data_IF_817992313128
#
_entry.id   IF_817992313128
#
_cell.length_a   1.000
_cell.length_b   1.000
_cell.length_c   1.000
_cell.angle_alpha   90.00
_cell.angle_beta   90.00
_cell.angle_gamma   90.00
#
_symmetry.space_group_name_H-M   'P 1'
#
loop_
_entity.id
_entity.type
_entity.pdbx_description
1 polymer ?
#
# COMPACT_ATOMS: atom_id res chain seq x y z
N UNK A 1 9.40 -50.59 -43.90
CA UNK A 1 10.07 -49.23 -44.04
C UNK A 1 8.72 -48.56 -42.79
N UNK A 2 8.79 -48.25 -41.86
CA UNK A 2 8.10 -47.61 -40.63
C UNK A 2 8.63 -46.28 -40.94
N UNK A 3 8.17 -44.88 -40.87
CA UNK A 3 8.50 -43.94 -40.70
C UNK A 3 8.46 -44.07 -39.08
N UNK A 4 9.16 -42.69 -38.71
CA UNK A 4 9.20 -42.65 -37.19
C UNK A 4 8.53 -41.48 -37.07
N UNK A 5 7.02 -41.44 -35.96
CA UNK A 5 6.10 -40.95 -35.45
C UNK A 5 6.96 -39.29 -35.30
N UNK A 6 6.50 -38.31 -35.29
CA UNK A 6 6.64 -36.94 -34.65
C UNK A 6 6.40 -36.94 -33.45
N UNK A 7 7.32 -36.44 -32.75
CA UNK A 7 7.48 -36.31 -31.06
C UNK A 7 6.29 -35.21 -30.85
N UNK A 8 5.67 -35.45 -29.93
CA UNK A 8 4.38 -34.17 -29.46
C UNK A 8 5.67 -33.02 -28.81
N UNK A 9 5.44 -31.71 -28.55
CA UNK A 9 5.38 -30.70 -28.24
C UNK A 9 5.90 -30.73 -26.63
N UNK A 10 6.92 -30.96 -25.56
CA UNK A 10 6.90 -30.47 -24.65
C UNK A 10 6.19 -28.99 -24.44
N UNK A 11 5.39 -29.71 -23.01
CA UNK A 11 4.72 -28.15 -22.84
C UNK A 11 6.02 -27.38 -22.13
N UNK A 12 5.66 -25.77 -22.55
CA UNK A 12 6.74 -24.91 -21.87
C UNK A 12 7.02 -24.76 -20.48
N UNK A 13 7.84 -24.61 -19.79
CA UNK A 13 7.86 -24.81 -18.50
C UNK A 13 7.67 -23.40 -17.83
N UNK A 14 7.12 -23.42 -16.39
CA UNK A 14 6.41 -21.74 -15.33
C UNK A 14 7.71 -20.85 -15.21
N UNK A 15 9.05 -21.55 -15.63
CA UNK A 15 10.57 -20.92 -14.76
C UNK A 15 10.18 -19.13 -15.06
N UNK A 16 9.52 -18.52 -15.52
CA UNK A 16 9.57 -17.29 -15.88
C UNK A 16 9.63 -16.46 -14.69
N UNK A 17 8.17 -16.93 -13.94
CA UNK A 17 7.19 -15.74 -13.71
C UNK A 17 7.96 -15.69 -11.74
N UNK A 18 8.75 -16.70 -11.36
CA UNK A 18 8.76 -16.63 -10.21
C UNK A 18 10.28 -15.76 -10.12
N UNK A 19 11.30 -15.80 -11.01
CA UNK A 19 12.07 -15.07 -11.41
C UNK A 19 11.50 -13.09 -11.92
N UNK A 20 10.57 -12.77 -12.22
CA UNK A 20 10.26 -11.83 -11.87
C UNK A 20 9.67 -10.97 -10.58
N UNK A 21 8.87 -12.00 -9.75
CA UNK A 21 8.95 -11.49 -8.47
C UNK A 21 10.28 -10.38 -7.59
N UNK A 22 11.48 -11.15 -8.28
CA UNK A 22 12.73 -10.45 -7.83
C UNK A 22 12.91 -9.26 -8.13
N UNK A 23 12.75 -8.88 -9.26
CA UNK A 23 12.51 -7.82 -10.04
C UNK A 23 11.64 -6.42 -9.10
N UNK A 24 10.84 -6.59 -8.27
CA UNK A 24 9.91 -6.11 -7.67
C UNK A 24 10.34 -6.50 -5.58
N UNK A 25 11.10 -7.25 -5.64
CA UNK A 25 11.57 -7.52 -4.19
C UNK A 25 11.64 -6.11 -2.95
N UNK A 26 12.30 -4.74 -3.36
CA UNK A 26 12.49 -3.64 -3.28
C UNK A 26 11.46 -3.18 -2.46
N UNK A 27 10.16 -3.36 -2.70
CA UNK A 27 8.76 -2.76 -2.43
C UNK A 27 7.78 -3.85 -2.01
N UNK A 28 8.58 -5.47 -2.13
CA UNK A 28 7.47 -6.39 -1.31
C UNK A 28 7.76 -6.29 0.17
N UNK A 29 6.28 -6.40 0.64
CA UNK A 29 6.10 -6.28 1.98
C UNK A 29 6.34 -4.96 2.70
N UNK A 30 6.64 -4.08 2.41
CA UNK A 30 6.79 -2.46 2.70
C UNK A 30 5.44 -2.18 3.43
N UNK A 31 5.24 -1.50 4.14
CA UNK A 31 4.69 -1.04 5.29
C UNK A 31 4.39 0.39 6.13
N UNK A 32 3.25 0.89 5.40
CA UNK A 32 2.27 2.67 6.06
C UNK A 32 2.36 2.22 7.61
N UNK A 33 2.99 3.17 7.87
CA UNK A 33 2.52 2.57 10.28
C UNK A 33 2.23 4.40 10.51
N UNK A 34 1.06 4.42 11.21
CA UNK A 34 0.55 5.53 11.96
C UNK A 34 0.28 4.66 13.38
N UNK A 35 1.35 4.80 13.69
CA UNK A 35 1.34 4.34 14.84
C UNK A 35 0.54 5.20 16.15
N UNK A 36 -0.65 4.77 17.00
CA UNK A 36 -0.75 6.23 18.12
C UNK A 36 0.25 5.74 19.18
N UNK A 37 0.57 6.87 20.09
CA UNK A 37 1.45 7.49 21.42
C UNK A 37 0.43 6.00 22.07
N UNK A 38 1.88 5.60 22.99
CA UNK A 38 1.42 4.77 24.23
C UNK A 38 1.09 3.36 24.15
N UNK A 39 -0.31 2.57 24.56
CA UNK A 39 -0.23 1.40 24.01
C UNK A 39 -1.77 1.51 24.05
N UNK A 40 -2.28 0.51 23.28
CA UNK A 40 -3.76 0.24 23.46
C UNK A 40 -4.78 0.57 24.28
N UNK A 41 -5.94 0.88 24.98
CA UNK A 41 -6.34 0.57 25.73
C UNK A 41 -7.02 -0.81 25.62
N UNK A 42 -7.03 -1.31 27.07
CA UNK A 42 -7.97 -2.46 27.51
C UNK A 42 -9.28 -2.76 26.49
N UNK A 43 -9.83 -1.20 26.74
CA UNK A 43 -11.57 -0.91 26.50
C UNK A 43 -11.34 0.46 25.88
N UNK A 44 -10.91 0.45 24.66
CA UNK A 44 -10.85 1.77 24.04
C UNK A 44 -12.50 2.23 23.84
N UNK A 45 -12.74 3.78 23.77
CA UNK A 45 -13.91 3.93 23.43
C UNK A 45 -14.30 3.98 22.13
N UNK A 46 -15.47 3.66 21.72
CA UNK A 46 -15.84 3.71 20.13
C UNK A 46 -15.40 5.01 19.32
N UNK A 47 -15.08 5.49 18.16
CA UNK A 47 -14.59 6.43 17.55
C UNK A 47 -13.37 7.47 18.23
N UNK A 48 -12.88 6.53 19.66
CA UNK A 48 -11.52 7.16 19.98
C UNK A 48 -10.37 7.80 19.22
N UNK A 49 -10.12 8.69 19.37
CA UNK A 49 -8.51 9.44 18.81
C UNK A 49 -7.75 9.12 19.03
N UNK A 50 -6.32 9.08 18.91
CA UNK A 50 -5.10 9.18 19.45
C UNK A 50 -4.41 10.18 18.26
N UNK A 51 -3.06 10.31 19.80
CA UNK A 51 -2.47 11.09 19.25
C UNK A 51 -1.11 10.01 18.19
N UNK A 52 -0.70 10.94 17.02
CA UNK A 52 0.03 10.21 16.26
C UNK A 52 1.70 9.96 17.07
N UNK A 53 2.35 8.75 17.07
CA UNK A 53 3.41 8.30 17.51
C UNK A 53 4.89 8.87 16.51
N UNK A 54 4.35 9.37 15.07
CA UNK A 54 5.10 9.89 14.77
C UNK A 54 5.63 11.73 14.89
N UNK A 55 4.67 12.27 15.88
CA UNK A 55 4.94 13.62 15.94
C UNK A 55 5.50 13.14 16.93
N UNK A 56 7.07 14.03 17.65
CA UNK A 56 7.86 13.94 18.77
C UNK A 56 7.26 14.54 19.71
N UNK A 57 7.99 14.80 20.82
CA UNK A 57 7.64 15.62 22.00
C UNK A 57 7.82 17.27 21.56
N UNK A 58 6.45 17.95 21.98
CA UNK A 58 6.68 19.50 21.39
C UNK A 58 7.09 19.98 19.98
N UNK A 59 6.54 19.00 18.96
CA UNK A 59 6.37 18.94 17.44
C UNK A 59 5.39 19.49 17.23
N UNK A 60 5.50 20.13 15.80
CA UNK A 60 4.59 20.41 14.98
C UNK A 60 3.85 19.26 14.33
N UNK A 61 2.35 19.25 14.46
CA UNK A 61 1.91 18.21 14.01
C UNK A 61 1.13 18.17 12.30
N UNK A 62 1.11 19.48 11.46
CA UNK A 62 1.12 19.48 10.54
C UNK A 62 2.35 19.26 9.55
N UNK A 63 3.41 19.33 10.54
CA UNK A 63 4.55 19.28 9.37
C UNK A 63 5.70 18.01 9.92
N UNK A 64 5.13 17.21 11.13
CA UNK A 64 6.01 16.00 11.43
C UNK A 64 4.81 14.91 11.80
N UNK A 65 4.03 14.95 11.38
CA UNK A 65 2.92 13.54 11.00
C UNK A 65 3.24 12.89 9.64
N UNK A 66 4.46 12.51 9.12
CA UNK A 66 4.79 12.57 7.96
C UNK A 66 6.01 10.98 7.75
N UNK A 67 5.63 10.48 6.61
CA UNK A 67 7.12 9.57 6.28
C UNK A 67 7.00 9.37 5.25
N UNK A 68 8.20 9.17 4.41
CA UNK A 68 8.11 8.94 3.37
C UNK A 68 9.44 7.51 2.81
N UNK A 69 9.65 7.27 1.91
CA UNK A 69 10.38 6.04 1.57
C UNK A 69 10.48 6.15 0.10
N UNK A 70 11.72 6.36 -0.35
CA UNK A 70 12.31 5.76 -1.62
C UNK A 70 12.71 4.48 -2.28
N UNK A 71 11.87 3.61 -2.90
CA UNK A 71 12.20 2.63 -3.07
C UNK A 71 13.00 2.24 -4.99
N UNK A 72 13.90 1.90 -4.86
CA UNK A 72 14.57 1.02 -6.44
C UNK A 72 14.09 0.29 -7.11
N UNK A 73 13.35 0.33 -7.89
CA UNK A 73 12.16 -0.61 -8.73
C UNK A 73 13.90 -1.80 -9.32
N UNK A 74 13.96 -2.95 -9.59
CA UNK A 74 14.40 -3.63 -9.96
C UNK A 74 14.57 -3.38 -11.28
N UNK A 75 14.71 -4.95 -12.46
CA UNK A 75 14.38 -4.74 -13.98
C UNK A 75 15.38 -3.96 -14.44
N UNK A 76 15.22 -3.90 -15.98
CA UNK A 76 15.85 -3.52 -16.74
C UNK A 76 15.16 -2.03 -17.50
N UNK A 77 16.20 -1.51 -17.57
CA UNK A 77 15.56 0.45 -18.16
C UNK A 77 15.06 0.21 -18.95
N UNK A 78 14.26 0.92 -19.14
CA UNK A 78 13.28 0.37 -20.73
C UNK A 78 12.46 -0.29 -20.79
N UNK A 79 12.25 -1.41 -20.04
CA UNK A 79 11.15 -2.26 -19.69
C UNK A 79 9.88 -1.62 -19.04
N UNK A 80 8.93 -2.36 -19.16
CA UNK A 80 7.70 -1.99 -18.21
C UNK A 80 7.24 -3.18 -17.84
N UNK A 81 6.79 -2.97 -16.44
CA UNK A 81 6.71 -4.29 -15.59
C UNK A 81 4.72 -4.09 -15.18
N UNK A 82 4.02 -4.79 -15.26
CA UNK A 82 2.52 -4.74 -14.82
C UNK A 82 2.80 -5.61 -13.45
N UNK A 83 3.07 -4.56 -12.09
CA UNK A 83 3.23 -5.38 -10.95
C UNK A 83 1.76 -5.25 -10.30
N UNK A 84 1.37 -7.05 -9.90
CA UNK A 84 0.00 -6.88 -8.70
C UNK A 84 0.44 -6.47 -7.50
N UNK A 85 -0.20 -5.77 -6.96
CA UNK A 85 0.31 -5.30 -5.38
C UNK A 85 -0.87 -5.94 -4.48
N UNK A 86 -1.07 -6.49 -3.54
CA UNK A 86 -2.07 -6.72 -2.23
C UNK A 86 -1.81 -6.02 -1.44
N UNK A 87 -2.88 -5.49 -0.81
CA UNK A 87 -3.20 -3.73 0.06
C UNK A 87 -3.88 -4.50 1.38
N UNK A 88 -3.34 -4.59 2.35
CA UNK A 88 -3.69 -5.17 4.01
C UNK A 88 -3.81 -4.13 4.99
N UNK A 89 -4.73 -4.14 5.64
CA UNK A 89 -4.50 -2.84 6.64
C UNK A 89 -5.90 -2.31 7.49
N UNK A 90 -5.65 -1.53 7.99
CA UNK A 90 -6.86 -0.67 9.20
C UNK A 90 -6.51 0.71 8.69
N UNK A 91 -7.60 1.41 8.16
CA UNK A 91 -6.88 2.89 7.86
C UNK A 91 -8.38 3.56 8.06
N UNK A 92 -8.08 5.00 8.15
CA UNK A 92 -9.62 5.62 8.13
C UNK A 92 -9.84 6.12 6.80
N UNK A 93 -11.01 6.49 6.83
CA UNK A 93 -11.67 7.33 5.19
C UNK A 93 -11.17 8.12 4.56
N UNK A 94 -10.85 8.33 3.50
CA UNK A 94 -10.71 9.48 2.53
C UNK A 94 -11.57 10.26 1.66
N UNK A 95 -10.90 11.43 1.05
CA UNK A 95 -11.68 11.63 0.03
C UNK A 95 -10.20 12.21 -1.39
N UNK A 96 -10.74 11.51 -2.36
CA UNK A 96 -9.75 12.34 -3.33
C UNK A 96 -10.73 12.77 -4.55
N UNK A 97 -10.01 13.90 -4.90
CA UNK A 97 -10.82 14.42 -6.03
C UNK A 97 -9.64 14.41 -7.53
N UNK A 98 -10.43 15.06 -8.26
CA UNK A 98 -9.10 15.44 -9.70
C UNK A 98 -8.81 13.87 -10.72
N UNK A 99 -9.08 13.01 -10.05
CA UNK A 99 -8.24 11.92 -10.53
C UNK A 99 -9.32 10.82 -10.93
N UNK A 100 -8.74 9.23 -10.71
CA UNK A 100 -9.72 8.50 -11.01
C UNK A 100 -10.10 7.01 -10.04
N UNK A 101 -11.03 7.01 -9.66
CA UNK A 101 -11.67 5.69 -8.55
C UNK A 101 -10.93 4.50 -9.50
N UNK A 102 -10.97 3.55 -8.54
CA UNK A 102 -10.87 2.30 -9.14
C UNK A 102 -11.33 1.31 -7.79
N UNK A 103 -12.44 1.09 -7.96
CA UNK A 103 -12.68 0.24 -6.61
C UNK A 103 -12.97 1.25 -5.44
N UNK A 104 -13.28 0.08 -4.72
CA UNK A 104 -14.16 1.50 -2.80
C UNK A 104 -12.66 2.04 -2.46
N UNK A 105 -11.73 1.25 -2.61
CA UNK A 105 -10.12 1.50 -1.54
C UNK A 105 -9.32 2.26 -2.34
N UNK A 106 -9.23 2.41 -3.77
CA UNK A 106 -7.89 2.66 -4.76
C UNK A 106 -8.32 4.01 -5.63
N UNK A 107 -7.45 5.02 -5.66
CA UNK A 107 -7.54 5.99 -6.23
C UNK A 107 -6.55 6.30 -7.16
N UNK A 108 -6.61 6.61 -8.56
CA UNK A 108 -5.15 6.81 -9.51
C UNK A 108 -5.25 8.07 -9.72
N UNK A 109 -4.06 8.63 -9.50
CA UNK A 109 -3.89 10.48 -9.79
C UNK A 109 -4.69 11.22 -8.76
N UNK A 110 -5.22 12.42 -9.04
CA UNK A 110 -5.49 13.59 -8.33
C UNK A 110 -5.47 14.46 -6.99
N UNK A 111 -5.95 14.04 -6.07
CA UNK A 111 -5.64 15.31 -4.95
C UNK A 111 -6.42 14.69 -3.80
N UNK A 112 -5.62 14.70 -2.55
CA UNK A 112 -6.45 15.19 -1.26
C UNK A 112 -8.20 16.21 -1.26
N UNK A 113 -9.10 15.72 -0.83
CA UNK A 113 -10.29 16.09 -1.14
C UNK A 113 -10.92 16.78 0.88
N UNK A 114 -9.55 16.38 1.44
CA UNK A 114 -9.90 16.89 2.90
C UNK A 114 -8.45 16.68 3.90
N UNK A 115 -8.71 18.04 4.89
CA UNK A 115 -7.66 18.14 5.49
C UNK A 115 -7.22 17.70 7.05
N UNK A 116 -8.29 15.87 7.07
CA UNK A 116 -7.92 15.67 8.17
C UNK A 116 -7.53 13.93 8.46
N UNK A 117 -7.75 14.00 7.61
CA UNK A 117 -7.79 12.75 7.49
C UNK A 117 -6.30 11.85 7.08
N UNK A 118 -5.78 11.10 7.10
CA UNK A 118 -4.35 10.20 7.14
C UNK A 118 -4.38 9.68 5.15
N UNK A 119 -3.70 10.03 5.00
CA UNK A 119 -2.90 9.81 3.73
C UNK A 119 -2.31 8.68 3.03
N UNK A 120 -2.09 7.57 2.71
CA UNK A 120 -1.30 6.79 2.20
C UNK A 120 -1.44 6.65 0.29
N UNK A 121 -0.09 7.25 -0.22
CA UNK A 121 0.62 7.19 -1.17
C UNK A 121 1.82 6.50 -1.92
N UNK A 122 1.41 5.79 -2.68
CA UNK A 122 2.55 5.54 -3.38
C UNK A 122 2.57 6.18 -4.87
N UNK A 123 3.83 6.76 -5.22
CA UNK A 123 3.74 7.43 -6.40
C UNK A 123 5.29 6.51 -7.45
N UNK A 124 5.08 6.64 -8.54
CA UNK A 124 6.28 5.98 -9.83
C UNK A 124 6.78 6.79 -10.72
N UNK A 125 8.24 6.80 -10.66
CA UNK A 125 8.49 7.83 -10.99
C UNK A 125 8.32 7.43 -13.24
N UNK A 126 8.29 6.56 -13.33
CA UNK A 126 8.43 6.21 -14.64
C UNK A 126 7.13 4.93 -14.97
N UNK A 127 6.34 4.53 -15.45
CA UNK A 127 5.98 5.60 -16.52
C UNK A 127 4.85 6.81 -14.85
N UNK A 128 5.62 8.15 -15.20
CA UNK A 128 5.11 9.12 -13.93
C UNK A 128 3.41 8.50 -13.65
N UNK A 129 3.36 8.35 -12.38
CA UNK A 129 1.83 7.78 -11.47
C UNK A 129 1.79 8.21 -10.26
N UNK A 130 0.77 8.08 -9.57
CA UNK A 130 0.40 8.09 -8.30
C UNK A 130 -0.89 7.38 -7.62
N UNK A 131 -0.31 7.02 -6.70
CA UNK A 131 -1.94 6.32 -6.06
C UNK A 131 -2.22 6.15 -4.74
N UNK A 132 -3.46 6.54 -4.50
CA UNK A 132 -4.54 6.88 -2.83
C UNK A 132 -5.09 5.33 -2.81
N UNK A 133 -4.15 4.84 -1.43
CA UNK A 133 -4.95 3.52 -0.90
C UNK A 133 -5.98 3.68 0.18
N UNK A 134 -6.88 4.44 0.66
CA UNK A 134 -8.01 4.41 1.52
C UNK A 134 -8.79 5.68 0.76
N UNK A 135 -8.98 5.03 -0.16
CA UNK A 135 -10.28 6.37 -0.65
C UNK A 135 -11.64 5.20 -0.27
N UNK A 136 -12.63 6.43 0.03
CA UNK A 136 -13.69 6.13 0.27
C UNK A 136 -15.09 7.68 0.20
N UNK A 137 -15.97 7.30 -0.67
CA UNK A 137 -17.11 8.12 -1.01
C UNK A 137 -17.51 9.09 0.02
N UNK A 138 -17.69 9.20 1.39
CA UNK A 138 -17.50 9.86 2.62
C UNK A 138 -16.66 9.42 3.78
N UNK A 139 -16.29 10.50 3.91
CA UNK A 139 -15.54 10.56 5.26
C UNK A 139 -16.54 10.40 6.62
N UNK A 140 -15.76 10.09 7.96
CA UNK A 140 -16.47 10.07 8.97
C UNK A 140 -15.30 9.31 10.15
N UNK A 141 -16.03 9.36 11.38
CA UNK A 141 -14.98 9.11 12.63
C UNK A 141 -15.38 7.86 12.47
N UNK A 142 -15.08 6.55 11.64
CA UNK A 142 -14.58 5.40 11.81
C UNK A 142 -13.03 4.98 10.89
N UNK A 143 -12.94 3.23 11.37
CA UNK A 143 -12.22 3.05 10.77
C UNK A 143 -12.45 1.90 9.96
N UNK A 144 -12.00 0.81 9.12
CA UNK A 144 -12.71 0.09 7.97
C UNK A 144 -11.25 -1.04 7.75
N UNK A 145 -11.82 -2.05 7.65
CA UNK A 145 -10.19 -3.03 7.33
C UNK A 145 -10.22 -3.03 5.77
N UNK A 146 -8.80 -3.17 4.86
CA UNK A 146 -8.69 -3.51 3.68
C UNK A 146 -7.96 -4.63 3.32
N UNK A 147 -8.30 -5.02 1.97
CA UNK A 147 -8.05 -6.07 1.67
C UNK A 147 -8.15 -6.31 0.28
N UNK A 148 -7.76 -6.15 -0.42
CA UNK A 148 -7.62 -6.23 -2.21
C UNK A 148 -6.40 -5.99 -2.97
N UNK A 149 -6.08 -6.32 -4.52
CA UNK A 149 -5.53 -6.11 -5.19
C UNK A 149 -5.50 -5.20 -6.42
N UNK A 150 -4.48 -4.27 -6.41
CA UNK A 150 -4.31 -3.62 -7.97
C UNK A 150 -3.22 -4.01 -8.92
N UNK A 151 -3.40 -4.05 -9.85
CA UNK A 151 -2.26 -3.44 -10.76
C UNK A 151 -1.39 -2.34 -11.09
N UNK A 152 -0.20 -2.28 -10.92
CA UNK A 152 -0.15 -0.67 -11.31
C UNK A 152 1.38 -1.16 -12.47
N UNK A 153 1.26 -0.49 -13.18
CA UNK A 153 2.74 0.01 -14.10
C UNK A 153 4.04 0.41 -13.58
N UNK A 154 5.41 -0.63 -13.87
CA UNK A 154 6.72 0.26 -13.22
C UNK A 154 7.18 -0.09 -14.37
N UNK A 155 7.98 1.02 -15.01
CA UNK A 155 9.35 0.76 -15.46
C UNK A 155 10.58 0.19 -14.82
N UNK A 156 11.45 -0.85 -15.91
CA UNK A 156 12.43 -1.57 -14.80
C UNK A 156 13.85 0.41 -14.03
N UNK A 157 13.87 0.09 -12.90
CA UNK A 157 14.88 1.24 -12.98
C UNK A 157 14.54 2.64 -11.59
N UNK A 158 13.03 2.47 -12.14
CA UNK A 158 12.05 3.46 -11.28
C UNK A 158 12.28 3.51 -10.08
N UNK A 159 12.00 5.25 -9.56
CA UNK A 159 11.89 5.01 -8.29
C UNK A 159 10.03 4.84 -7.93
N UNK A 160 10.07 3.87 -6.67
CA UNK A 160 8.39 3.73 -6.05
C UNK A 160 8.78 4.76 -4.75
N UNK A 161 8.09 6.03 -4.02
CA UNK A 161 8.26 6.42 -3.46
C UNK A 161 6.61 6.02 -2.68
N UNK A 162 7.08 5.69 -1.31
CA UNK A 162 6.08 5.40 -0.50
C UNK A 162 5.61 6.57 0.53
N UNK A 163 4.58 7.36 0.64
CA UNK A 163 4.28 8.35 1.60
C UNK A 163 3.40 8.42 2.39
N UNK A 164 3.08 8.35 3.52
CA UNK A 164 2.20 9.02 4.84
C UNK A 164 2.22 10.25 4.67
N UNK A 165 0.59 10.78 4.90
CA UNK A 165 0.16 11.81 5.67
C UNK A 165 -0.70 11.90 6.41
N UNK A 166 -0.20 12.36 7.68
CA UNK A 166 -1.23 12.32 8.79
C UNK A 166 -1.89 13.65 9.06
N UNK A 167 -1.87 14.75 8.29
CA UNK A 167 -2.53 16.16 8.29
C UNK A 167 -2.44 16.87 9.49
N UNK A 168 -2.99 16.49 10.39
CA UNK A 168 -2.78 17.44 11.73
C UNK A 168 -2.75 16.12 12.85
N UNK A 169 -1.40 15.40 12.93
CA UNK A 169 -1.04 14.71 13.94
C UNK A 169 -2.01 14.33 14.76
N UNK A 170 -3.33 13.89 14.53
CA UNK A 170 -4.20 12.58 15.24
C UNK A 170 -5.16 12.07 14.04
N UNK A 171 -5.00 11.03 14.76
CA UNK A 171 -5.39 9.57 14.04
C UNK A 171 -6.97 8.94 14.73
N UNK A 172 -7.59 8.32 14.14
CA UNK A 172 -8.57 7.31 14.25
C UNK A 172 -7.80 5.96 15.16
N UNK A 173 -7.62 5.86 15.94
CA UNK A 173 -7.39 4.74 16.65
C UNK A 173 -8.11 3.42 16.17
N UNK A 174 -7.44 1.70 16.26
CA UNK A 174 -7.84 1.23 16.51
C UNK A 174 -8.85 0.66 17.29
N UNK A 175 -9.72 1.55 17.57
CA UNK A 175 -10.50 0.90 18.80
C UNK A 175 -11.16 -0.29 18.52
N UNK A 176 -11.40 -0.52 17.73
CA UNK A 176 -12.44 -1.78 17.67
C UNK A 176 -11.81 -2.84 17.34
N UNK A 177 -10.56 -2.72 17.73
CA UNK A 177 -9.49 -3.66 17.84
C UNK A 177 -9.20 -4.64 16.58
N UNK A 178 -9.85 -3.95 15.26
CA UNK A 178 -9.21 -4.58 14.20
C UNK A 178 -8.35 -5.55 13.98
N UNK A 179 -8.64 -7.11 13.52
CA UNK A 179 -7.09 -7.47 13.49
C UNK A 179 -7.36 -7.92 11.98
N UNK A 180 -6.10 -7.97 11.22
CA UNK A 180 -5.93 -8.44 9.88
C UNK A 180 -5.11 -9.50 9.51
N UNK A 181 -5.34 -10.71 8.86
CA UNK A 181 -4.96 -11.70 8.74
C UNK A 181 -4.02 -11.74 7.79
N UNK A 182 -2.72 -12.38 7.99
CA UNK A 182 -1.87 -12.80 6.79
C UNK A 182 -0.63 -11.77 6.85
N UNK A 183 -0.86 -10.71 7.43
CA UNK A 183 0.05 -9.41 7.48
C UNK A 183 1.32 -9.92 8.38
N UNK A 184 2.51 -9.14 8.09
CA UNK A 184 3.74 -9.67 8.68
C UNK A 184 3.90 -9.28 9.98
N UNK A 185 4.43 -10.02 10.61
CA UNK A 185 4.59 -10.57 11.82
C UNK A 185 4.85 -9.47 12.85
N UNK A 186 6.06 -8.26 12.39
CA UNK A 186 6.19 -7.23 12.94
C UNK A 186 5.15 -6.25 13.42
N UNK A 187 3.90 -6.09 12.74
CA UNK A 187 2.35 -5.70 12.72
C UNK A 187 1.51 -6.64 14.14
N UNK A 188 2.27 -5.95 15.02
CA UNK A 188 1.68 -6.34 16.39
C UNK A 188 0.07 -6.31 15.94
N UNK A 189 -0.73 -7.20 16.20
CA UNK A 189 -2.12 -7.58 16.29
C UNK A 189 -2.58 -7.12 17.45
N UNK A 190 -3.93 -6.82 17.81
CA UNK A 190 -4.48 -5.66 17.19
C UNK A 190 -3.45 -4.17 16.97
N UNK A 191 -3.35 -3.70 15.73
CA UNK A 191 -2.24 -2.70 15.69
C UNK A 191 -2.72 -1.77 16.34
N UNK A 192 -1.98 -1.08 17.54
CA UNK A 192 -2.18 0.51 18.22
C UNK A 192 -1.94 1.71 17.05
N UNK A 193 -3.04 1.78 16.35
CA UNK A 193 -2.93 2.93 15.22
C UNK A 193 -3.25 2.42 13.94
N UNK A 194 -2.92 3.14 12.80
CA UNK A 194 -3.41 2.25 10.93
C UNK A 194 -1.99 2.23 10.85
N UNK A 195 -2.34 1.00 9.82
CA UNK A 195 -1.45 0.40 8.41
C UNK A 195 -1.85 0.56 7.72
N UNK A 196 -0.86 -0.08 6.87
CA UNK A 196 -1.17 -0.43 5.34
C UNK A 196 0.06 -1.10 5.15
N UNK A 197 -0.05 -3.12 4.78
CA UNK A 197 0.86 -3.46 4.32
C UNK A 197 0.40 -3.80 2.63
N UNK A 198 1.91 -3.51 1.64
CA UNK A 198 2.20 -3.69 0.76
C UNK A 198 3.11 -5.27 0.13
N UNK A 199 2.03 -6.13 -0.27
CA UNK A 199 2.86 -7.21 -0.92
C UNK A 199 3.00 -7.15 -2.37
N UNK A 200 3.78 -7.86 -2.93
CA UNK A 200 3.46 -8.20 -4.14
C UNK A 200 3.13 -9.84 -4.83
N UNK A 201 2.41 -9.68 -5.15
CA UNK A 201 1.56 -10.66 -5.25
C UNK A 201 1.92 -11.82 -7.16
N UNK A 202 1.91 -10.57 -8.11
CA UNK A 202 2.38 -11.22 -9.39
C UNK A 202 3.62 -10.00 -9.85
N UNK A 203 4.39 -10.42 -11.01
CA UNK A 203 4.86 -9.46 -11.86
C UNK A 203 4.99 -10.51 -13.12
N UNK A 204 4.46 -9.24 -14.16
CA UNK A 204 4.75 -9.36 -16.16
C UNK A 204 5.26 -8.84 -16.41
N UNK A 205 6.51 -9.17 -17.09
CA UNK A 205 6.85 -7.84 -18.34
C UNK A 205 5.64 -7.32 -19.32
N UNK A 206 5.76 -6.44 -19.87
CA UNK A 206 4.45 -5.71 -20.73
C UNK A 206 4.86 -6.05 -22.14
N UNK A 207 4.71 -6.41 -22.83
CA UNK A 207 5.27 -7.01 -24.25
C UNK A 207 4.99 -5.75 -24.57
#
# INVERSE_FOLDING_TARGET
MSEPKPAEPKPAEPAKADNLKAVAASIDGYVFKFPCKGTMPETPKKGADADSALVPAGGDPKKQDNFAADKTFGGTKGKHYLVTLRFRGVVEPMKYKNGKMDGDYFYVGGEPDNGTYNIYKIAVSSPESHFFLNRQDAVGHRIFKIDYTKTIEIEGQSTVKFTGDGQNGRLISNFEKLVVPDVSPEIKQPFHGQFVQVDVVDVVEKK
#
